data_IF_151295747109
#
_entry.id   IF_151295747109
#
_cell.length_a   1.000
_cell.length_b   1.000
_cell.length_c   1.000
_cell.angle_alpha   90.00
_cell.angle_beta   90.00
_cell.angle_gamma   90.00
#
_symmetry.space_group_name_H-M   'P 1'
#
loop_
_entity.id
_entity.type
_entity.pdbx_description
1 polymer ?
#
# COMPACT_ATOMS: atom_id res chain seq x y z
N UNK A 1 -15.68 42.74 14.35
CA UNK A 1 -14.03 42.24 15.04
C UNK A 1 -14.45 41.04 15.13
N UNK A 2 -14.38 39.97 14.38
CA UNK A 2 -14.45 38.19 14.03
C UNK A 2 -12.99 37.78 14.90
N UNK A 3 -13.63 36.98 16.13
CA UNK A 3 -12.05 36.58 16.33
C UNK A 3 -11.86 35.12 15.86
N UNK A 4 -10.78 35.20 15.38
CA UNK A 4 -9.89 33.78 14.80
C UNK A 4 -10.05 32.74 15.46
N UNK A 5 -11.31 32.02 15.89
CA UNK A 5 -11.61 30.56 16.13
C UNK A 5 -10.55 30.01 16.04
N UNK A 6 -9.02 30.16 16.67
CA UNK A 6 -8.01 29.00 16.44
C UNK A 6 -8.50 27.27 16.96
N UNK A 7 -8.06 26.55 15.79
CA UNK A 7 -8.86 24.87 16.00
C UNK A 7 -7.96 24.60 17.57
N UNK A 8 -8.43 23.99 17.92
CA UNK A 8 -7.73 23.44 19.25
C UNK A 8 -8.30 21.64 19.28
N UNK A 9 -6.88 20.45 19.49
CA UNK A 9 -7.12 19.28 19.73
C UNK A 9 -7.55 19.90 21.18
N UNK A 10 -8.62 19.48 21.44
CA UNK A 10 -8.75 19.50 23.22
C UNK A 10 -8.73 17.82 23.76
N UNK A 11 -7.97 18.10 25.11
CA UNK A 11 -8.24 16.78 26.11
C UNK A 11 -9.17 17.47 26.81
N UNK A 12 -10.16 16.51 27.38
CA UNK A 12 -11.14 16.77 28.35
C UNK A 12 -10.57 15.97 29.12
N UNK A 13 -9.97 15.96 31.01
CA UNK A 13 -10.09 15.48 31.77
C UNK A 13 -11.27 14.80 32.80
N UNK A 14 -11.36 13.53 32.72
CA UNK A 14 -12.52 12.81 32.85
C UNK A 14 -13.01 13.04 34.59
N UNK A 15 -12.09 13.99 35.11
CA UNK A 15 -11.99 14.15 36.50
C UNK A 15 -11.68 15.77 36.47
N UNK A 16 -12.26 16.67 37.84
CA UNK A 16 -11.70 17.79 37.91
C UNK A 16 -10.08 18.05 38.09
N UNK A 17 -9.22 17.00 38.06
CA UNK A 17 -7.99 17.05 38.53
C UNK A 17 -7.06 16.78 36.90
N UNK A 18 -6.34 17.88 36.77
CA UNK A 18 -5.46 18.60 35.66
C UNK A 18 -4.08 17.15 35.49
N UNK A 19 -3.96 16.49 36.90
CA UNK A 19 -3.09 15.19 36.41
C UNK A 19 -3.97 14.34 36.70
N UNK A 20 -4.76 14.41 35.98
CA UNK A 20 -5.62 13.08 36.45
C UNK A 20 -5.82 12.17 34.84
N UNK A 21 -6.65 10.91 34.89
CA UNK A 21 -6.83 10.61 33.19
C UNK A 21 -7.28 11.42 32.28
N UNK A 22 -7.37 11.51 31.06
CA UNK A 22 -7.77 12.38 30.19
C UNK A 22 -8.35 11.52 28.51
N UNK A 23 -9.37 12.24 28.40
CA UNK A 23 -10.07 11.24 26.99
C UNK A 23 -9.74 12.31 25.95
N UNK A 24 -9.46 11.80 24.86
CA UNK A 24 -9.69 13.00 23.48
C UNK A 24 -10.98 13.53 23.45
N UNK A 25 -11.32 14.53 23.09
CA UNK A 25 -11.99 14.91 22.24
C UNK A 25 -12.20 15.33 21.33
N UNK A 26 -12.93 14.74 20.19
CA UNK A 26 -13.45 15.10 18.64
C UNK A 26 -14.60 15.92 18.43
N UNK A 27 -14.63 17.13 18.47
CA UNK A 27 -15.41 18.14 18.15
C UNK A 27 -16.03 17.67 16.11
N UNK A 28 -17.48 17.89 16.21
CA UNK A 28 -17.70 17.79 15.28
C UNK A 28 -17.85 18.25 14.03
N UNK A 29 -17.06 19.25 13.53
CA UNK A 29 -16.79 20.41 13.29
C UNK A 29 -15.38 20.15 12.13
N UNK A 30 -15.01 19.16 12.33
CA UNK A 30 -13.74 18.48 11.41
C UNK A 30 -14.47 18.01 10.23
N UNK A 31 -14.37 18.98 9.49
CA UNK A 31 -14.75 17.67 7.87
C UNK A 31 -13.87 17.10 7.52
N UNK A 32 -13.46 15.97 8.12
CA UNK A 32 -12.15 15.05 7.76
C UNK A 32 -12.94 13.97 7.32
N UNK A 33 -12.32 13.44 5.81
CA UNK A 33 -13.08 12.78 5.20
C UNK A 33 -11.93 11.49 5.04
N UNK A 34 -12.03 10.29 5.23
CA UNK A 34 -10.98 9.61 5.12
C UNK A 34 -10.48 9.16 3.96
N UNK A 35 -10.94 9.60 3.05
CA UNK A 35 -10.26 9.36 1.26
C UNK A 35 -9.18 9.51 1.20
N UNK A 36 -8.27 10.54 2.10
CA UNK A 36 -6.80 10.39 2.38
C UNK A 36 -5.64 9.48 3.03
N UNK A 37 -6.77 8.40 3.81
CA UNK A 37 -6.14 7.75 4.93
C UNK A 37 -5.27 6.49 4.36
N UNK A 38 -5.54 6.10 2.89
CA UNK A 38 -5.22 4.98 2.18
C UNK A 38 -3.92 5.70 0.79
N UNK A 39 -3.01 5.15 0.94
CA UNK A 39 -2.71 6.13 -0.42
C UNK A 39 -1.16 5.38 -0.47
N UNK A 40 -0.77 4.96 -1.60
CA UNK A 40 0.83 3.86 -2.00
C UNK A 40 1.90 5.29 -2.14
N UNK A 41 3.35 4.59 -1.29
CA UNK A 41 3.99 5.40 -1.73
C UNK A 41 5.37 4.70 -2.40
N UNK A 42 6.25 4.95 -2.88
CA UNK A 42 6.89 4.35 -3.82
C UNK A 42 8.05 4.49 -2.87
N UNK A 43 9.13 3.15 -3.04
CA UNK A 43 10.09 2.77 -1.88
C UNK A 43 10.65 3.57 -2.20
N UNK A 44 11.69 4.04 -3.52
CA UNK A 44 12.76 5.16 -3.58
C UNK A 44 12.39 6.20 -2.64
N UNK A 45 11.42 6.79 -2.37
CA UNK A 45 10.94 7.82 -1.48
C UNK A 45 11.54 7.49 0.35
N UNK A 46 12.01 6.20 0.36
CA UNK A 46 12.53 5.93 1.67
C UNK A 46 13.97 6.02 1.79
N UNK A 47 14.81 6.14 0.55
CA UNK A 47 15.95 5.54 0.14
C UNK A 47 16.76 7.14 -0.03
N UNK A 48 17.66 7.78 0.99
CA UNK A 48 18.28 8.53 0.87
C UNK A 48 19.21 8.66 -0.92
N UNK A 49 19.26 9.91 -1.17
CA UNK A 49 20.18 9.86 -3.23
C UNK A 49 22.02 10.25 -2.52
N UNK A 50 22.19 10.75 -1.41
CA UNK A 50 23.38 11.03 -0.84
C UNK A 50 23.88 10.23 0.53
N UNK A 51 22.77 9.88 1.22
CA UNK A 51 23.35 8.93 2.56
C UNK A 51 23.41 7.49 1.81
N UNK A 52 24.40 6.70 2.52
CA UNK A 52 24.50 5.25 2.30
C UNK A 52 23.87 4.57 3.15
N UNK A 53 23.50 3.44 3.76
CA UNK A 53 22.88 3.03 5.03
C UNK A 53 21.90 3.71 5.86
N UNK A 54 21.12 4.74 5.16
CA UNK A 54 20.21 5.35 5.78
C UNK A 54 18.65 5.19 5.14
N UNK A 55 17.93 4.82 6.04
CA UNK A 55 16.11 4.92 5.49
C UNK A 55 15.67 6.04 6.17
N UNK A 56 15.06 6.19 5.33
CA UNK A 56 13.61 7.45 5.81
C UNK A 56 12.36 6.49 6.34
N UNK A 57 12.34 7.08 7.85
CA UNK A 57 11.07 6.40 8.13
C UNK A 57 9.66 7.59 8.56
N UNK A 58 8.58 7.58 8.17
CA UNK A 58 7.23 8.44 8.90
C UNK A 58 7.61 9.82 7.61
N UNK A 59 8.07 10.72 8.70
CA UNK A 59 8.29 12.52 8.18
C UNK A 59 9.28 12.70 7.96
N UNK A 60 10.34 12.08 7.45
CA UNK A 60 11.85 11.96 6.89
C UNK A 60 11.96 11.31 5.18
N UNK A 61 11.07 11.04 4.93
CA UNK A 61 11.31 10.09 3.58
C UNK A 61 10.85 11.60 2.26
N UNK A 62 11.37 10.94 1.34
CA UNK A 62 12.08 12.35 -0.05
C UNK A 62 10.83 11.86 -1.04
N UNK A 63 9.71 13.05 -0.29
CA UNK A 63 8.51 13.23 -1.52
C UNK A 63 8.12 14.69 -1.50
N UNK A 64 7.41 14.90 -2.55
CA UNK A 64 6.73 16.26 -2.43
C UNK A 64 6.12 17.06 -0.84
N UNK A 65 6.10 18.67 -1.02
CA UNK A 65 5.36 18.93 -0.10
C UNK A 65 3.83 18.84 0.15
N UNK A 66 3.38 18.15 -1.19
CA UNK A 66 1.99 17.63 -1.23
C UNK A 66 1.67 16.25 -0.68
N UNK A 67 2.58 15.48 -1.04
CA UNK A 67 2.58 13.89 -0.45
C UNK A 67 2.77 14.04 1.01
N UNK A 68 4.00 14.72 1.51
CA UNK A 68 3.74 14.94 2.91
C UNK A 68 3.17 15.46 3.86
N UNK A 69 1.89 16.83 3.43
CA UNK A 69 0.82 16.77 3.95
C UNK A 69 -0.33 15.76 4.04
N UNK A 70 -0.30 15.02 2.98
CA UNK A 70 -1.10 13.30 3.20
C UNK A 70 -0.38 12.48 4.30
N UNK A 71 0.78 12.36 3.76
CA UNK A 71 1.57 11.66 5.14
C UNK A 71 1.25 12.02 7.04
N UNK A 72 0.75 13.11 7.36
CA UNK A 72 1.00 13.36 8.65
C UNK A 72 -0.55 12.57 9.46
N UNK A 73 -0.51 11.79 8.76
CA UNK A 73 -1.91 10.66 9.55
C UNK A 73 -0.73 9.59 10.12
N UNK A 74 -1.61 9.59 11.72
CA UNK A 74 -0.64 8.44 12.22
C UNK A 74 -0.50 6.67 11.64
N UNK A 75 -1.65 6.03 10.97
CA UNK A 75 -1.70 5.61 9.86
C UNK A 75 -0.91 5.38 9.28
N UNK A 76 -0.57 5.97 8.01
CA UNK A 76 0.29 6.07 7.45
C UNK A 76 1.88 6.40 8.00
N UNK A 77 1.77 6.64 8.84
CA UNK A 77 3.54 7.31 9.26
C UNK A 77 3.34 5.42 9.39
N UNK A 78 2.60 4.84 10.27
CA UNK A 78 3.11 3.68 11.18
C UNK A 78 3.64 2.35 9.77
N UNK A 79 2.49 2.42 8.68
CA UNK A 79 2.94 1.72 7.50
C UNK A 79 4.42 1.90 7.05
N UNK A 80 4.68 3.37 6.88
CA UNK A 80 5.97 3.24 6.42
C UNK A 80 6.97 3.02 7.14
N UNK A 81 6.82 3.31 8.98
CA UNK A 81 8.00 2.93 9.32
C UNK A 81 8.14 0.77 9.32
N UNK A 82 6.84 0.66 9.02
CA UNK A 82 6.53 -1.08 9.00
C UNK A 82 7.69 -1.26 7.70
N UNK A 83 7.57 -0.40 6.14
CA UNK A 83 8.45 -0.41 5.06
C UNK A 83 9.41 -0.64 5.23
N UNK A 84 9.76 0.23 5.91
CA UNK A 84 11.32 0.92 6.13
C UNK A 84 12.10 -0.24 7.17
N UNK A 85 11.50 -0.58 8.08
CA UNK A 85 12.10 -1.80 8.72
C UNK A 85 11.91 -3.41 7.99
N UNK A 86 11.13 -3.41 7.14
CA UNK A 86 11.02 -5.08 6.20
C UNK A 86 12.07 -4.76 5.61
N UNK A 87 12.38 -3.17 4.81
CA UNK A 87 13.43 -3.09 3.66
C UNK A 87 14.97 -3.29 4.62
N UNK A 88 14.96 -2.59 6.11
CA UNK A 88 16.36 -2.82 6.59
C UNK A 88 16.68 -4.06 6.80
N UNK A 89 15.64 -5.29 7.29
CA UNK A 89 15.74 -6.71 7.13
C UNK A 89 16.24 -7.22 6.05
N UNK A 90 15.56 -6.80 5.23
CA UNK A 90 16.02 -7.92 4.05
C UNK A 90 17.35 -7.29 3.42
N UNK A 91 18.04 -5.51 3.35
CA UNK A 91 19.43 -5.49 3.32
C UNK A 91 20.22 -6.21 4.46
N UNK A 92 20.04 -6.44 5.66
CA UNK A 92 20.67 -7.26 6.37
C UNK A 92 20.97 -8.41 6.43
N UNK A 93 19.75 -9.27 5.89
CA UNK A 93 19.98 -10.26 5.53
C UNK A 93 20.62 -10.89 4.41
N UNK A 94 20.64 -10.14 3.54
CA UNK A 94 21.45 -10.94 2.26
C UNK A 94 22.44 -9.57 2.38
N UNK A 95 23.04 -8.79 2.96
CA UNK A 95 24.34 -7.87 2.67
C UNK A 95 24.27 -6.92 1.51
N UNK A 96 22.91 -5.89 1.24
CA UNK A 96 23.01 -5.62 0.23
C UNK A 96 22.30 -3.96 0.61
N UNK A 97 23.16 -3.09 0.03
CA UNK A 97 22.18 -1.75 0.48
C UNK A 97 20.74 -1.28 -0.10
N UNK A 98 19.84 -0.19 0.36
CA UNK A 98 19.11 -0.06 0.89
C UNK A 98 18.71 0.63 -0.91
N UNK A 99 19.84 1.14 -1.50
CA UNK A 99 20.01 2.09 -2.77
C UNK A 99 19.89 0.90 -3.72
N UNK A 100 20.13 -0.43 -4.17
CA UNK A 100 20.23 -1.94 -4.95
C UNK A 100 19.24 -2.27 -4.48
N UNK A 101 18.48 -2.09 -3.35
CA UNK A 101 17.02 -2.94 -3.04
C UNK A 101 16.09 -2.17 -3.70
N UNK A 102 16.13 -0.79 -3.98
CA UNK A 102 15.02 0.11 -4.60
C UNK A 102 14.86 0.06 -6.45
N UNK A 103 16.27 -0.44 -6.84
CA UNK A 103 15.92 -0.44 -7.92
C UNK A 103 15.88 -1.89 -8.56
N UNK A 104 16.26 -2.94 -7.82
CA UNK A 104 15.91 -4.03 -8.17
C UNK A 104 14.66 -4.62 -8.27
N UNK A 105 14.22 -5.13 -9.28
CA UNK A 105 12.37 -5.39 -9.05
C UNK A 105 11.96 -6.29 -8.47
N UNK A 106 13.07 -7.69 -8.29
CA UNK A 106 12.85 -8.77 -7.53
C UNK A 106 12.66 -8.75 -5.95
N UNK A 107 13.43 -7.78 -5.84
CA UNK A 107 13.70 -7.18 -4.21
C UNK A 107 11.98 -6.48 -3.64
N UNK A 108 11.90 -5.31 -5.03
CA UNK A 108 10.70 -4.94 -4.19
C UNK A 108 9.57 -5.89 -4.03
N UNK A 109 9.14 -6.35 -5.33
CA UNK A 109 8.20 -7.68 -4.91
C UNK A 109 8.36 -8.29 -3.82
N UNK A 110 9.73 -9.13 -3.12
CA UNK A 110 9.87 -9.75 -2.09
C UNK A 110 9.03 -8.86 -0.67
N UNK A 111 9.51 -7.46 -0.46
CA UNK A 111 9.00 -6.38 0.53
C UNK A 111 7.51 -6.32 0.16
N UNK A 112 7.00 -6.04 -0.84
CA UNK A 112 5.53 -5.93 -1.23
C UNK A 112 4.91 -7.07 -0.42
N UNK A 113 5.23 -8.30 -1.21
CA UNK A 113 4.93 -9.91 -0.35
C UNK A 113 5.15 -9.97 0.81
N UNK A 114 5.91 -9.46 1.29
CA UNK A 114 6.79 -9.57 2.60
C UNK A 114 5.37 -8.64 4.12
N UNK A 115 5.54 -7.75 3.00
CA UNK A 115 4.61 -7.06 4.39
C UNK A 115 2.46 -6.82 3.66
N UNK A 116 2.16 -7.26 2.87
CA UNK A 116 1.18 -7.65 2.67
C UNK A 116 0.95 -9.04 3.47
N UNK A 117 1.75 -10.37 3.29
CA UNK A 117 1.95 -11.43 4.30
C UNK A 117 1.40 -11.05 5.88
N UNK A 118 2.33 -10.37 6.62
CA UNK A 118 2.40 -10.02 8.20
C UNK A 118 3.57 -10.91 8.13
N UNK A 119 3.67 -10.59 9.63
CA UNK A 119 4.92 -11.04 10.01
C UNK A 119 4.19 -11.34 11.84
N UNK A 120 3.48 -12.32 12.11
CA UNK A 120 2.92 -12.92 12.91
C UNK A 120 1.69 -12.04 13.73
N UNK A 121 1.05 -10.94 12.99
CA UNK A 121 -0.12 -10.10 12.96
C UNK A 121 -0.64 -9.98 11.00
N UNK A 122 -1.68 -9.12 11.22
CA UNK A 122 -2.15 -8.79 9.76
C UNK A 122 -1.41 -8.24 9.22
N UNK A 123 -1.50 -8.39 7.82
CA UNK A 123 -0.67 -7.82 6.50
C UNK A 123 -1.19 -6.18 6.76
N UNK A 124 0.27 -5.84 6.02
CA UNK A 124 0.35 -4.06 5.35
C UNK A 124 -0.67 -3.98 4.07
N UNK A 125 -1.61 -3.24 4.08
CA UNK A 125 -2.27 -2.64 3.03
C UNK A 125 -1.54 -2.15 1.65
N UNK A 126 -1.17 -2.95 1.01
CA UNK A 126 -0.17 -2.55 -0.52
C UNK A 126 -0.96 -1.83 -1.48
N UNK A 127 -1.89 -2.41 -1.69
CA UNK A 127 -2.96 -1.37 -2.45
C UNK A 127 -4.32 -1.47 -1.64
N UNK A 128 -4.55 -0.52 -1.70
CA UNK A 128 -5.60 0.38 -0.75
C UNK A 128 -7.13 0.41 -0.96
N UNK A 129 -7.79 -1.12 -0.85
CA UNK A 129 -8.72 -1.34 -1.19
C UNK A 129 -9.65 -1.27 0.41
N UNK A 130 -10.86 -0.77 -0.07
CA UNK A 130 -11.91 -0.24 1.40
C UNK A 130 -12.44 -1.28 1.78
N UNK A 131 -12.64 -2.53 1.09
CA UNK A 131 -13.78 -3.11 1.28
C UNK A 131 -13.19 -5.00 1.48
N UNK A 132 -11.63 -5.30 1.66
CA UNK A 132 -10.99 -6.16 2.13
C UNK A 132 -10.34 -6.22 2.90
N UNK A 133 -10.39 -6.76 4.10
CA UNK A 133 -9.90 -6.39 5.14
C UNK A 133 -8.60 -7.50 5.52
N UNK A 134 -7.54 -7.49 6.62
CA UNK A 134 -6.58 -8.58 6.39
C UNK A 134 -6.80 -9.91 6.51
N UNK A 135 -7.74 -10.03 7.39
CA UNK A 135 -8.21 -11.69 7.78
C UNK A 135 -8.67 -11.98 7.07
N UNK A 136 -9.30 -11.24 5.05
CA UNK A 136 -9.91 -11.87 4.46
C UNK A 136 -8.43 -12.84 3.22
N UNK A 137 -9.08 -14.13 2.93
CA UNK A 137 -8.41 -14.98 2.42
C UNK A 137 -8.19 -14.39 0.78
N UNK A 138 -8.36 -13.46 0.42
CA UNK A 138 -8.12 -12.70 -1.05
C UNK A 138 -7.52 -11.61 -0.11
N UNK A 139 -6.75 -10.98 0.47
CA UNK A 139 -6.16 -9.49 0.82
C UNK A 139 -5.00 -9.83 0.52
N UNK A 140 -4.31 -10.48 0.61
CA UNK A 140 -2.80 -10.45 0.06
C UNK A 140 -3.06 -10.00 -1.62
N UNK A 141 -3.49 -11.75 -1.95
CA UNK A 141 -3.51 -11.82 -3.10
C UNK A 141 -4.35 -10.71 -4.30
N UNK A 142 -5.39 -9.91 -3.78
CA UNK A 142 -5.75 -8.57 -4.30
C UNK A 142 -4.92 -8.00 -4.77
N UNK A 143 -4.11 -7.34 -3.33
CA UNK A 143 -3.07 -6.17 -3.12
C UNK A 143 -2.07 -6.38 -3.91
N UNK A 144 -1.69 -7.71 -4.12
CA UNK A 144 0.05 -8.01 -4.31
C UNK A 144 -0.65 -7.81 -6.04
N UNK A 145 -1.40 -8.61 -6.72
CA UNK A 145 -1.96 -9.07 -8.43
C UNK A 145 -2.53 -7.42 -8.60
N UNK A 146 -2.93 -6.51 -8.00
CA UNK A 146 -3.53 -5.07 -8.69
C UNK A 146 -1.54 -4.06 -8.67
N UNK A 147 -1.24 -4.45 -7.35
CA UNK A 147 0.20 -3.79 -7.49
C UNK A 147 0.99 -4.23 -8.81
N UNK A 148 0.43 -5.64 -9.41
CA UNK A 148 1.85 -6.00 -10.34
C UNK A 148 0.38 -5.61 -11.54
N UNK A 149 -0.52 -4.96 -11.76
CA UNK A 149 -1.39 -4.57 -12.51
C UNK A 149 -1.68 -5.66 -13.61
N UNK A 150 -1.95 -6.86 -12.84
CA UNK A 150 -2.38 -8.08 -13.67
C UNK A 150 -4.16 -8.10 -13.37
N UNK A 151 -3.83 -7.63 -12.34
CA UNK A 151 -5.60 -6.96 -11.67
C UNK A 151 -5.65 -5.51 -12.04
N UNK A 152 -6.99 -5.37 -12.78
CA UNK A 152 -7.07 -3.98 -12.94
C UNK A 152 -8.15 -3.46 -12.00
N UNK A 153 -7.75 -2.50 -11.13
CA UNK A 153 -9.01 -1.81 -10.22
C UNK A 153 -10.09 -0.79 -10.93
N UNK A 154 -10.86 -0.77 -10.54
CA UNK A 154 -12.48 0.55 -11.31
C UNK A 154 -11.94 1.58 -10.88
N UNK A 155 -10.88 2.35 -11.77
CA UNK A 155 -10.82 3.94 -11.32
C UNK A 155 -11.70 4.29 -11.01
N UNK A 156 -12.81 4.26 -10.86
CA UNK A 156 -14.25 5.19 -9.93
C UNK A 156 -14.59 4.67 -8.83
N UNK A 157 -13.92 3.57 -8.39
CA UNK A 157 -14.28 2.88 -7.20
C UNK A 157 -12.88 2.55 -6.32
N UNK A 158 -13.00 2.74 -4.82
CA UNK A 158 -11.88 1.85 -3.94
C UNK A 158 -12.02 0.77 -3.34
N UNK A 159 -13.48 0.39 -3.91
CA UNK A 159 -14.27 -1.34 -4.04
C UNK A 159 -13.35 -2.21 -4.84
N UNK A 160 -12.88 -3.63 -4.42
CA UNK A 160 -12.50 -4.67 -4.43
C UNK A 160 -13.69 -5.72 -4.83
N UNK A 161 -14.79 -5.68 -4.17
CA UNK A 161 -16.20 -6.20 -4.47
C UNK A 161 -15.57 -8.05 -4.31
N UNK A 162 -15.17 -8.38 -3.36
CA UNK A 162 -14.66 -9.83 -3.53
C UNK A 162 -15.48 -11.07 -3.61
N UNK A 163 -17.09 -10.47 -3.96
CA UNK A 163 -18.10 -11.69 -3.65
C UNK A 163 -19.08 -11.56 -4.95
N UNK A 164 -18.36 -10.42 -5.44
CA UNK A 164 -18.99 -10.29 -7.56
C UNK A 164 -18.49 -11.32 -8.24
N UNK A 165 -19.24 -12.05 -8.96
CA UNK A 165 -18.93 -12.66 -9.69
C UNK A 165 -18.22 -11.90 -11.18
N UNK A 166 -17.36 -12.73 -11.86
CA UNK A 166 -16.09 -12.53 -12.35
C UNK A 166 -17.55 -12.93 -14.00
N UNK A 167 -16.98 -12.42 -14.87
CA UNK A 167 -17.72 -12.79 -16.57
C UNK A 167 -16.42 -13.63 -17.09
N UNK A 168 -16.76 -13.98 -17.78
CA UNK A 168 -15.85 -14.85 -18.90
C UNK A 168 -15.32 -13.78 -19.60
N UNK A 169 -16.05 -12.43 -19.97
CA UNK A 169 -15.40 -11.53 -20.35
C UNK A 169 -14.09 -10.81 -19.72
N UNK A 170 -14.39 -10.86 -18.39
CA UNK A 170 -13.35 -10.21 -17.61
C UNK A 170 -12.16 -11.49 -17.35
N UNK A 171 -12.33 -12.43 -16.91
CA UNK A 171 -11.03 -13.32 -16.64
C UNK A 171 -10.82 -13.96 -18.11
N UNK A 172 -11.10 -13.40 -19.55
CA UNK A 172 -10.12 -13.78 -20.55
C UNK A 172 -9.49 -12.54 -20.54
N UNK A 173 -9.86 -11.23 -20.09
CA UNK A 173 -8.71 -10.17 -20.52
C UNK A 173 -7.92 -9.90 -19.21
N UNK A 174 -8.15 -10.65 -17.53
CA UNK A 174 -6.93 -11.01 -17.06
C UNK A 174 -5.96 -12.03 -17.44
N UNK A 175 -6.80 -13.02 -18.05
CA UNK A 175 -5.96 -13.91 -18.52
C UNK A 175 -4.60 -13.76 -19.51
N UNK A 176 -4.92 -12.66 -20.08
CA UNK A 176 -4.07 -11.89 -21.72
C UNK A 176 -2.77 -11.26 -20.66
N UNK A 177 -3.12 -10.88 -19.56
CA UNK A 177 -2.13 -10.21 -18.87
C UNK A 177 -1.39 -10.94 -17.95
N UNK A 178 -1.29 -12.16 -17.71
CA UNK A 178 -0.79 -13.40 -17.00
C UNK A 178 0.14 -14.07 -18.09
N UNK A 179 1.65 -14.13 -17.25
CA UNK A 179 2.59 -15.36 -18.23
C UNK A 179 1.90 -16.68 -19.27
N UNK A 180 2.33 -16.30 -20.37
CA UNK A 180 2.04 -17.62 -21.03
C UNK A 180 1.91 -18.68 -20.80
N UNK A 181 3.06 -19.28 -19.94
CA UNK A 181 3.32 -20.38 -18.98
C UNK A 181 2.26 -20.55 -18.50
N UNK A 182 1.62 -19.62 -17.63
CA UNK A 182 0.79 -20.11 -16.71
C UNK A 182 -1.16 -20.22 -17.23
N UNK A 183 -1.20 -19.30 -18.12
CA UNK A 183 -2.54 -19.08 -18.80
C UNK A 183 -3.34 -20.28 -19.30
N UNK A 184 -2.38 -21.66 -19.75
CA UNK A 184 -3.63 -22.92 -20.16
C UNK A 184 -4.04 -23.47 -18.74
N UNK A 185 -3.65 -23.70 -17.80
CA UNK A 185 -4.04 -24.07 -16.43
C UNK A 185 -4.95 -23.20 -15.66
N UNK A 186 -4.73 -21.95 -15.92
CA UNK A 186 -6.07 -20.58 -15.73
C UNK A 186 -7.07 -20.72 -16.24
N UNK A 187 -7.09 -21.13 -17.61
CA UNK A 187 -8.17 -20.78 -18.47
C UNK A 187 -9.17 -21.93 -18.19
N UNK A 188 -8.95 -23.45 -17.67
CA UNK A 188 -9.74 -24.61 -17.27
C UNK A 188 -10.93 -24.21 -16.60
N UNK A 189 -10.96 -23.59 -15.81
CA UNK A 189 -12.08 -23.29 -15.13
C UNK A 189 -12.42 -21.66 -14.54
N UNK A 190 -13.68 -21.30 -14.94
CA UNK A 190 -14.02 -19.81 -14.63
C UNK A 190 -14.22 -19.55 -12.82
N UNK A 191 -13.59 -18.69 -12.24
CA UNK A 191 -13.92 -18.76 -10.39
C UNK A 191 -15.45 -18.13 -10.52
N UNK A 192 -15.71 -18.80 -9.67
CA UNK A 192 -17.32 -18.25 -8.58
C UNK A 192 -17.39 -16.54 -8.82
N UNK A 193 -15.96 -16.52 -8.27
CA UNK A 193 -15.69 -15.26 -7.33
C UNK A 193 -14.71 -13.80 -7.73
N UNK A 194 -14.80 -12.69 -7.98
CA UNK A 194 -13.51 -12.29 -7.49
C UNK A 194 -12.93 -12.42 -6.80
N UNK A 195 -12.78 -12.62 -5.15
CA UNK A 195 -11.84 -13.38 -4.19
C UNK A 195 -11.49 -14.20 -4.50
N UNK A 196 -12.33 -15.51 -5.72
CA UNK A 196 -12.03 -16.73 -6.16
C UNK A 196 -10.63 -17.07 -6.70
N UNK A 197 -11.11 -15.58 -7.86
CA UNK A 197 -9.92 -15.58 -9.04
C UNK A 197 -8.43 -14.79 -8.98
N UNK A 198 -8.72 -13.95 -7.56
CA UNK A 198 -7.44 -13.55 -7.59
C UNK A 198 -6.28 -14.60 -6.99
N UNK A 199 -6.95 -15.20 -5.62
CA UNK A 199 -6.46 -16.66 -5.34
C UNK A 199 -6.47 -17.84 -6.24
N UNK A 200 -7.15 -17.99 -7.25
CA UNK A 200 -6.43 -19.02 -8.51
C UNK A 200 -5.25 -18.41 -9.04
N UNK A 201 -5.43 -17.25 -9.36
CA UNK A 201 -4.62 -16.50 -10.08
C UNK A 201 -2.61 -16.49 -8.97
N UNK A 202 -2.94 -16.38 -7.36
CA UNK A 202 -1.65 -16.63 -6.55
C UNK A 202 -1.26 -17.36 -6.59
N UNK A 203 -2.37 -18.73 -6.63
CA UNK A 203 -1.08 -19.97 -6.84
C UNK A 203 -0.39 -20.52 -7.50
N UNK A 204 -0.71 -20.24 -8.80
CA UNK A 204 0.13 -20.49 -10.20
C UNK A 204 1.01 -19.39 -10.53
N UNK A 205 0.96 -18.02 -10.14
CA UNK A 205 1.97 -16.66 -10.18
C UNK A 205 2.50 -17.04 -9.19
N UNK A 206 4.03 -16.76 -9.24
CA UNK A 206 4.86 -16.57 -8.35
C UNK A 206 5.24 -15.25 -8.46
N UNK A 207 4.55 -14.33 -7.87
CA UNK A 207 4.58 -12.52 -7.45
C UNK A 207 5.80 -12.07 -7.60
N UNK A 208 7.14 -12.21 -7.09
CA UNK A 208 8.56 -12.27 -7.05
C UNK A 208 8.88 -12.26 -8.43
N UNK A 209 8.55 -12.84 -9.48
CA UNK A 209 9.31 -12.78 -10.72
C UNK A 209 8.30 -11.94 -11.69
N UNK A 210 7.53 -11.44 -11.15
CA UNK A 210 6.51 -10.43 -11.97
C UNK A 210 7.28 -8.56 -12.12
N UNK A 211 7.85 -8.49 -13.28
CA UNK A 211 8.47 -7.11 -13.67
C UNK A 211 7.68 -5.95 -12.79
N UNK A 212 8.19 -4.76 -12.73
CA UNK A 212 6.91 -3.98 -12.00
C UNK A 212 6.81 -3.35 -13.39
N UNK A 213 5.50 -2.49 -13.05
CA UNK A 213 4.72 -1.68 -13.83
C UNK A 213 5.95 -0.17 -14.50
N UNK A 214 5.85 -0.63 -15.77
CA UNK A 214 6.96 0.72 -16.29
C UNK A 214 6.18 2.12 -15.53
N UNK A 215 7.16 2.49 -15.04
CA UNK A 215 6.79 3.93 -14.86
C UNK A 215 6.85 5.15 -15.94
N UNK A 216 5.63 5.85 -15.91
CA UNK A 216 5.57 6.92 -17.00
C UNK A 216 6.96 8.06 -16.74
N UNK A 217 7.65 7.89 -18.17
CA UNK A 217 8.98 8.63 -17.91
C UNK A 217 8.26 9.77 -17.70
N UNK A 218 8.82 10.70 -16.52
CA UNK A 218 8.85 12.29 -16.40
C UNK A 218 9.30 12.64 -17.49
N UNK A 219 8.35 13.55 -18.56
CA UNK A 219 8.16 14.74 -19.22
C UNK A 219 9.84 15.32 -18.50
N UNK A 220 11.00 15.87 -19.72
CA UNK A 220 12.04 16.09 -19.43
C UNK A 220 12.19 17.45 -19.35
N UNK A 221 11.31 18.24 -18.55
CA UNK A 221 10.53 19.45 -18.95
C UNK A 221 11.61 19.99 -17.47
N UNK A 222 12.57 19.58 -17.01
CA UNK A 222 13.36 19.60 -15.97
C UNK A 222 14.19 20.90 -16.75
N UNK A 223 13.87 22.08 -17.09
CA UNK A 223 15.03 23.32 -17.37
C UNK A 223 16.16 23.17 -16.59
N UNK A 224 17.42 23.35 -17.04
CA UNK A 224 18.58 23.63 -16.36
C UNK A 224 18.21 24.67 -14.90
#
# INVERSE_FOLDING_TARGET
MGEAHAVRCGRKFLTLDRNGPWQFVHTGTRNWHTDTDRAMFPLRGLVPIERDGLLGCGKNIGVSSVVQSALRLHGQMMLVGQASATVAWLCLRDGVEPRTVAVDSKRVREIQRTLAHGVGGPGVLIWPYHDVPPEHPAFEAASLLTAAGIWKPDPESVLFRPDRSVTNNEWQAILQRVPVSNRQELAKELPVSRAAAVRALATVIRFENLSLPEAPRPNDDRKP
#
